data_IF_756598371636
#
_entry.id   IF_756598371636
#
_cell.length_a   1.000
_cell.length_b   1.000
_cell.length_c   1.000
_cell.angle_alpha   90.00
_cell.angle_beta   90.00
_cell.angle_gamma   90.00
#
_symmetry.space_group_name_H-M   'P 1'
#
loop_
_entity.id
_entity.type
_entity.pdbx_description
1 polymer ?
#
# COMPACT_ATOMS: atom_id res chain seq x y z
N UNK A 1 3.41 3.40 -6.26
CA UNK A 1 3.77 4.80 -6.29
C UNK A 1 2.81 5.60 -5.89
N UNK A 2 1.40 5.13 -5.40
CA UNK A 2 0.21 5.17 -4.79
C UNK A 2 -0.35 6.73 -5.51
N UNK A 3 0.22 7.09 -7.22
CA UNK A 3 -0.54 7.73 -7.95
C UNK A 3 -1.72 7.17 -8.66
N UNK A 4 -2.77 7.53 -8.93
CA UNK A 4 -4.12 6.90 -9.68
C UNK A 4 -3.94 8.29 -11.00
N UNK A 5 -4.49 7.36 -12.37
CA UNK A 5 -4.75 8.35 -13.89
C UNK A 5 -6.40 8.86 -13.69
N UNK A 6 -7.16 8.39 -12.49
CA UNK A 6 -8.53 8.54 -12.05
C UNK A 6 -8.49 9.80 -11.43
N UNK A 7 -9.54 10.69 -11.46
CA UNK A 7 -9.78 11.82 -10.92
C UNK A 7 -10.59 10.74 -9.53
N UNK A 8 -10.28 11.73 -8.21
CA UNK A 8 -11.04 11.89 -7.10
C UNK A 8 -12.22 12.66 -7.12
N UNK A 9 -13.22 12.22 -6.00
CA UNK A 9 -14.12 13.28 -5.65
C UNK A 9 -13.88 14.40 -5.60
N UNK A 10 -14.68 15.60 -5.53
CA UNK A 10 -14.67 17.03 -5.31
C UNK A 10 -15.68 17.27 -3.71
N UNK A 11 -16.60 16.12 -2.99
CA UNK A 11 -17.17 16.01 -1.79
C UNK A 11 -16.64 14.55 -1.21
N UNK A 12 -17.12 14.90 -0.16
CA UNK A 12 -17.35 14.17 0.69
C UNK A 12 -18.45 13.28 1.27
N UNK A 13 -19.44 12.83 0.29
CA UNK A 13 -20.89 12.27 0.65
C UNK A 13 -20.21 11.12 0.82
N UNK A 14 -20.98 10.62 2.17
CA UNK A 14 -21.40 8.41 2.11
C UNK A 14 -21.63 8.15 1.35
N UNK A 15 -21.48 7.74 -0.17
CA UNK A 15 -22.16 6.73 -1.11
C UNK A 15 -22.79 5.21 -0.53
N UNK A 16 -22.18 4.51 0.56
CA UNK A 16 -22.55 3.62 1.37
C UNK A 16 -21.09 3.10 2.36
N UNK A 17 -21.42 2.42 2.82
CA UNK A 17 -20.47 1.40 4.07
C UNK A 17 -21.00 -0.22 3.75
N UNK A 18 -20.06 -0.74 3.66
CA UNK A 18 -20.33 -2.15 3.83
C UNK A 18 -19.16 -2.90 5.24
N UNK A 19 -20.19 -3.33 6.31
CA UNK A 19 -19.40 -3.78 7.58
C UNK A 19 -19.19 -5.23 6.88
N UNK A 20 -18.10 -5.34 7.79
CA UNK A 20 -17.21 -6.97 8.60
C UNK A 20 -17.09 -6.59 9.46
N UNK A 21 -17.12 -8.24 10.28
CA UNK A 21 -17.60 -8.55 11.30
C UNK A 21 -15.72 -7.99 12.19
N UNK A 22 -14.61 -7.69 11.54
CA UNK A 22 -13.79 -7.09 12.53
C UNK A 22 -13.10 -6.17 11.67
N UNK A 23 -11.97 -5.55 12.21
CA UNK A 23 -10.99 -4.10 11.77
C UNK A 23 -10.73 -4.29 10.00
N UNK A 24 -10.91 -3.54 9.32
CA UNK A 24 -10.12 -3.31 8.05
C UNK A 24 -9.47 -2.68 7.76
N UNK A 25 -8.06 -2.99 8.11
CA UNK A 25 -6.66 -2.96 7.44
C UNK A 25 -5.94 -2.60 6.14
N UNK A 26 -6.25 -3.55 6.04
CA UNK A 26 -6.62 -4.01 4.46
C UNK A 26 -6.93 -2.89 3.36
N UNK A 27 -5.72 -2.76 2.32
CA UNK A 27 -6.57 -1.73 0.98
C UNK A 27 -7.42 -2.31 0.03
N UNK A 28 -8.26 -1.07 -0.71
CA UNK A 28 -9.00 -1.83 -1.59
C UNK A 28 -8.39 -2.24 -3.11
N UNK A 29 -8.67 -2.90 -3.66
CA UNK A 29 -8.27 -3.18 -5.19
C UNK A 29 -9.47 -2.99 -6.00
N UNK A 30 -9.82 -2.60 -7.33
CA UNK A 30 -10.68 -2.77 -8.13
C UNK A 30 -10.40 -3.52 -9.44
N UNK A 31 -11.06 -4.36 -9.79
CA UNK A 31 -11.20 -4.67 -11.10
C UNK A 31 -12.04 -3.87 -12.50
N UNK A 32 -12.10 -4.40 -13.28
CA UNK A 32 -12.39 -3.21 -14.51
C UNK A 32 -14.04 -3.44 -14.57
N UNK A 33 -14.82 -4.02 -13.95
CA UNK A 33 -16.44 -3.73 -13.65
C UNK A 33 -16.77 -2.92 -12.29
N UNK A 34 -15.61 -2.49 -11.58
CA UNK A 34 -15.69 -1.70 -10.34
C UNK A 34 -15.55 -2.30 -9.18
N UNK A 35 -15.47 -3.91 -9.25
CA UNK A 35 -16.04 -4.97 -8.18
C UNK A 35 -14.81 -4.42 -7.04
N UNK A 36 -15.17 -4.46 -5.73
CA UNK A 36 -14.12 -3.85 -4.89
C UNK A 36 -13.62 -5.02 -3.99
N UNK A 37 -12.36 -5.61 -4.14
CA UNK A 37 -11.62 -6.85 -3.32
C UNK A 37 -10.70 -6.19 -1.93
N UNK A 38 -11.27 -6.36 -1.09
CA UNK A 38 -10.77 -5.98 0.52
C UNK A 38 -10.80 -7.02 1.51
N UNK A 39 -9.63 -6.95 2.10
CA UNK A 39 -9.16 -8.11 3.63
C UNK A 39 -9.68 -7.76 4.52
N UNK A 40 -10.12 -8.31 5.71
CA UNK A 40 -10.60 -8.53 6.76
C UNK A 40 -10.19 -8.96 7.86
N UNK A 41 -9.54 -8.47 9.21
CA UNK A 41 -9.12 -9.26 10.23
C UNK A 41 -10.04 -10.49 10.93
N UNK A 42 -11.68 -10.55 10.07
CA UNK A 42 -12.48 -11.56 10.53
C UNK A 42 -12.22 -12.51 9.63
N UNK A 43 -11.03 -12.72 9.07
CA UNK A 43 -10.33 -13.74 8.17
C UNK A 43 -10.87 -14.39 6.92
N UNK A 44 -11.67 -12.84 6.51
CA UNK A 44 -12.70 -12.99 4.96
C UNK A 44 -12.12 -12.25 3.80
N UNK A 45 -11.90 -12.56 2.67
CA UNK A 45 -11.58 -11.57 1.63
C UNK A 45 -13.19 -11.21 0.91
N UNK A 46 -13.53 -9.74 0.63
CA UNK A 46 -14.40 -9.71 0.22
C UNK A 46 -14.59 -9.11 -0.84
N UNK A 47 -15.69 -9.39 -1.52
CA UNK A 47 -15.62 -8.88 -2.81
C UNK A 47 -17.43 -8.07 -3.31
N UNK A 48 -16.93 -6.75 -3.07
CA UNK A 48 -18.37 -5.81 -2.62
C UNK A 48 -18.77 -5.45 -4.56
N UNK A 49 -19.77 -5.18 -4.38
CA UNK A 49 -20.12 -4.45 -5.96
C UNK A 49 -19.91 -3.29 -5.87
N UNK A 50 -19.81 -2.20 -7.11
CA UNK A 50 -20.20 -0.96 -6.88
C UNK A 50 -21.14 -0.02 -6.28
N UNK A 51 -22.53 -1.13 -5.78
CA UNK A 51 -23.54 -0.17 -5.44
C UNK A 51 -23.61 -0.36 -3.61
N UNK A 52 -22.21 -1.04 -3.61
CA UNK A 52 -22.36 -1.86 -1.41
C UNK A 52 -22.56 -2.70 -1.71
N UNK A 53 -23.19 -3.46 -2.26
CA UNK A 53 -23.61 -4.82 -2.09
C UNK A 53 -22.68 -5.89 -2.04
N UNK A 54 -22.55 -6.67 -1.14
CA UNK A 54 -21.51 -8.26 -1.73
C UNK A 54 -21.51 -9.02 -2.62
N UNK A 55 -21.15 -8.68 -3.73
CA UNK A 55 -21.20 -10.11 -4.53
C UNK A 55 -20.48 -11.44 -3.85
N UNK A 56 -19.55 -11.76 -3.28
CA UNK A 56 -19.38 -12.94 -2.55
C UNK A 56 -18.36 -12.60 -1.70
N UNK A 57 -18.25 -13.40 -0.80
CA UNK A 57 -16.98 -13.45 0.38
C UNK A 57 -16.41 -14.76 0.44
N UNK A 58 -15.25 -15.48 0.40
CA UNK A 58 -14.17 -16.29 0.71
C UNK A 58 -13.68 -16.25 2.26
N UNK A 59 -13.89 -17.59 2.61
CA UNK A 59 -12.96 -17.56 4.33
C UNK A 59 -11.65 -18.13 3.71
N UNK A 60 -10.69 -17.17 4.45
CA UNK A 60 -9.42 -17.69 4.39
C UNK A 60 -8.58 -18.12 5.08
N UNK A 61 -9.50 -18.17 6.38
CA UNK A 61 -9.19 -18.97 7.54
C UNK A 61 -8.12 -18.15 8.51
N UNK A 62 -7.63 -16.84 8.42
CA UNK A 62 -6.55 -16.16 9.22
C UNK A 62 -6.85 -15.04 8.43
N UNK A 63 -6.69 -14.09 9.50
CA UNK A 63 -6.97 -12.65 9.25
C UNK A 63 -5.64 -11.96 8.22
N UNK A 64 -6.36 -11.27 7.56
CA UNK A 64 -5.74 -10.05 6.34
C UNK A 64 -5.56 -8.99 6.59
N UNK A 65 -4.17 -8.53 6.16
CA UNK A 65 -3.35 -7.27 6.69
C UNK A 65 -3.67 -6.73 5.70
N UNK A 66 -2.81 -7.28 4.13
CA UNK A 66 -2.39 -7.31 3.40
C UNK A 66 -3.68 -6.48 1.89
N UNK A 67 -3.27 -5.93 1.27
CA UNK A 67 -3.70 -5.41 0.35
C UNK A 67 -3.72 -6.33 -0.41
N UNK A 68 -5.21 -7.04 -1.36
CA UNK A 68 -4.87 -8.01 -2.54
C UNK A 68 -4.42 -7.35 -3.38
N UNK A 69 -4.15 -8.28 -4.40
CA UNK A 69 -3.69 -7.72 -6.03
C UNK A 69 -4.50 -8.24 -7.02
N UNK A 70 -4.55 -7.92 -8.43
CA UNK A 70 -5.50 -8.15 -9.60
C UNK A 70 -4.12 -8.53 -10.31
N UNK A 71 -4.57 -9.33 -11.40
CA UNK A 71 -3.72 -9.60 -12.71
C UNK A 71 -4.95 -10.70 -13.38
N UNK A 72 -5.02 -10.23 -14.80
CA UNK A 72 -5.27 -11.77 -15.78
C UNK A 72 -6.41 -11.97 -14.99
N UNK A 73 -7.75 -11.24 -14.22
CA UNK A 73 -8.81 -12.15 -13.86
C UNK A 73 -8.73 -12.90 -12.49
N UNK A 74 -7.63 -12.79 -11.55
CA UNK A 74 -6.85 -13.90 -10.83
C UNK A 74 -6.47 -12.59 -9.30
N UNK A 75 -7.09 -12.79 -8.14
CA UNK A 75 -6.99 -12.37 -7.19
C UNK A 75 -6.23 -13.20 -6.50
N UNK A 76 -5.21 -12.25 -5.84
CA UNK A 76 -4.12 -12.89 -4.94
C UNK A 76 -4.06 -12.25 -3.64
N UNK A 77 -4.53 -12.71 -2.38
CA UNK A 77 -4.45 -12.83 -1.32
C UNK A 77 -3.15 -13.48 -0.54
N UNK A 78 -2.57 -12.72 0.37
CA UNK A 78 -1.55 -12.87 1.62
C UNK A 78 -2.55 -13.19 2.63
N UNK A 79 -2.05 -14.29 3.90
CA UNK A 79 -3.01 -14.29 4.98
C UNK A 79 -2.09 -14.41 6.14
N UNK A 80 -2.31 -13.62 7.29
CA UNK A 80 -1.42 -13.61 8.23
C UNK A 80 -0.77 -14.95 8.65
N UNK A 81 -1.37 -15.96 8.61
CA UNK A 81 -0.83 -17.31 8.89
C UNK A 81 0.20 -18.10 7.75
N UNK A 82 0.77 -17.09 6.58
CA UNK A 82 1.27 -17.19 5.70
C UNK A 82 1.34 -18.31 4.23
N UNK A 83 -0.59 -18.18 4.68
CA UNK A 83 -0.82 -18.94 3.24
C UNK A 83 -1.22 -17.66 2.42
N UNK A 84 -1.14 -18.18 1.00
CA UNK A 84 -1.13 -16.94 0.08
C UNK A 84 -2.31 -18.10 -0.71
N UNK A 85 -3.18 -17.46 -1.53
CA UNK A 85 -4.45 -17.38 -2.38
C UNK A 85 -4.37 -17.42 -3.58
N UNK A 86 -5.14 -18.06 -4.55
CA UNK A 86 -4.98 -17.36 -6.12
C UNK A 86 -6.54 -17.63 -6.01
N UNK A 87 -7.49 -16.98 -6.00
CA UNK A 87 -8.81 -16.91 -6.31
C UNK A 87 -9.37 -16.29 -8.18
N UNK A 88 -10.52 -17.18 -8.43
CA UNK A 88 -10.69 -16.02 -9.82
C UNK A 88 -11.56 -14.68 -9.31
N UNK A 89 -12.14 -14.41 -10.30
CA UNK A 89 -13.62 -13.28 -9.94
C UNK A 89 -14.42 -13.32 -9.77
N UNK A 90 -14.68 -15.00 -9.39
CA UNK A 90 -16.39 -15.57 -8.78
C UNK A 90 -15.75 -15.60 -7.72
N UNK A 91 -14.83 -15.56 -7.20
CA UNK A 91 -14.46 -16.53 -5.40
C UNK A 91 -14.21 -17.50 -5.74
N UNK A 92 -13.94 -18.37 -6.84
CA UNK A 92 -13.67 -20.05 -6.44
C UNK A 92 -11.80 -20.06 -6.54
N UNK A 93 -11.52 -21.04 -5.57
CA UNK A 93 -10.23 -21.03 -5.55
C UNK A 93 -9.08 -22.29 -6.95
N UNK A 94 -8.36 -21.59 -7.24
CA UNK A 94 -7.55 -21.64 -8.28
C UNK A 94 -6.48 -22.13 -7.76
N UNK A 95 -5.52 -21.87 -6.95
CA UNK A 95 -4.89 -22.57 -6.03
C UNK A 95 -3.96 -21.51 -4.57
N UNK A 96 -3.74 -22.78 -3.49
CA UNK A 96 -3.41 -22.27 -2.23
C UNK A 96 -2.09 -22.93 -2.09
N UNK A 97 -1.33 -22.03 -1.47
CA UNK A 97 0.16 -22.12 -1.04
C UNK A 97 0.86 -21.77 0.32
N UNK A 98 1.40 -22.59 1.12
CA UNK A 98 2.26 -22.15 2.26
C UNK A 98 3.41 -22.01 2.70
N UNK A 99 3.67 -20.86 2.83
CA UNK A 99 5.30 -20.37 3.68
C UNK A 99 5.60 -20.49 4.74
N UNK A 100 5.96 -20.73 5.44
CA UNK A 100 6.53 -20.35 6.52
C UNK A 100 7.02 -19.01 7.27
N UNK A 101 6.21 -18.48 8.25
CA UNK A 101 5.94 -17.26 8.99
C UNK A 101 5.23 -16.51 8.44
N UNK A 102 4.65 -15.15 8.59
CA UNK A 102 3.39 -14.24 8.67
C UNK A 102 3.51 -13.51 7.80
N UNK A 103 2.71 -13.19 6.80
CA UNK A 103 2.41 -12.30 5.74
C UNK A 103 1.84 -10.90 6.26
N UNK A 104 2.67 -9.88 6.15
CA UNK A 104 1.72 -8.31 6.13
C UNK A 104 2.14 -7.65 5.04
N UNK A 105 3.40 -7.98 4.36
CA UNK A 105 3.30 -7.43 2.80
C UNK A 105 2.26 -7.62 1.98
N UNK A 106 2.07 -6.56 1.50
CA UNK A 106 0.93 -6.95 -0.11
C UNK A 106 1.66 -7.42 -1.35
N UNK A 107 1.23 -8.31 -1.75
CA UNK A 107 1.81 -8.77 -3.14
C UNK A 107 1.80 -8.09 -4.28
N UNK A 108 2.91 -7.88 -4.78
CA UNK A 108 3.40 -7.15 -6.08
C UNK A 108 3.24 -8.04 -7.35
N UNK A 109 2.75 -7.61 -8.14
CA UNK A 109 2.71 -8.40 -9.68
C UNK A 109 3.54 -7.31 -10.74
N UNK A 110 4.43 -8.55 -11.42
CA UNK A 110 5.15 -8.19 -12.15
C UNK A 110 4.33 -7.84 -13.87
N UNK A 111 4.96 -7.51 -14.65
CA UNK A 111 4.58 -7.47 -16.12
C UNK A 111 4.10 -8.75 -16.67
N UNK A 112 4.94 -9.58 -16.60
CA UNK A 112 4.79 -11.04 -16.52
C UNK A 112 3.93 -12.11 -15.67
N UNK A 113 3.39 -11.80 -14.52
CA UNK A 113 2.12 -12.10 -13.46
C UNK A 113 2.68 -12.63 -12.96
N UNK A 114 4.34 -12.74 -12.49
CA UNK A 114 4.65 -13.35 -10.90
C UNK A 114 4.74 -12.40 -9.85
N UNK A 115 4.63 -12.93 -8.93
CA UNK A 115 3.87 -12.19 -7.20
C UNK A 115 5.50 -12.01 -6.76
N UNK A 116 5.51 -11.02 -5.96
CA UNK A 116 6.41 -10.63 -4.95
C UNK A 116 6.01 -10.33 -3.87
N UNK A 117 6.67 -11.05 -2.71
CA UNK A 117 6.02 -10.36 -1.37
C UNK A 117 6.99 -10.73 -0.22
N UNK A 118 7.25 -10.10 0.95
CA UNK A 118 7.83 -10.14 1.95
C UNK A 118 7.42 -11.09 2.81
N UNK A 119 7.97 -11.76 3.82
CA UNK A 119 7.51 -12.30 5.07
C UNK A 119 8.51 -12.25 6.49
N UNK A 120 7.61 -12.65 7.74
CA UNK A 120 8.18 -12.38 9.06
C UNK A 120 9.81 -13.40 9.15
N UNK A 121 9.46 -14.37 8.31
CA UNK A 121 10.74 -15.58 8.19
C UNK A 121 11.65 -15.05 7.94
N UNK A 122 11.88 -13.81 7.51
CA UNK A 122 13.05 -13.15 7.02
C UNK A 122 13.65 -13.06 5.35
N UNK A 123 12.29 -13.72 4.84
CA UNK A 123 12.52 -13.64 2.57
C UNK A 123 11.78 -13.17 2.37
N UNK A 124 12.23 -12.56 1.12
CA UNK A 124 11.30 -11.87 0.02
C UNK A 124 11.28 -13.24 -1.06
N UNK A 125 9.63 -13.58 -1.09
CA UNK A 125 9.23 -13.98 -2.66
C UNK A 125 9.30 -14.19 -3.96
N UNK A 126 9.53 -14.47 -5.13
CA UNK A 126 9.26 -14.61 -6.04
C UNK A 126 8.61 -16.18 -5.86
N UNK A 127 6.95 -15.56 -6.64
CA UNK A 127 5.87 -16.88 -6.70
C UNK A 127 5.42 -16.96 -8.48
N UNK A 128 5.41 -18.06 -9.12
CA UNK A 128 5.06 -18.12 -10.58
C UNK A 128 3.22 -17.56 -10.80
N UNK A 129 2.62 -17.20 -11.39
CA UNK A 129 1.43 -17.43 -11.39
C UNK A 129 0.57 -18.78 -11.27
N UNK A 130 1.45 -19.51 -11.14
CA UNK A 130 0.61 -21.06 -10.77
C UNK A 130 1.23 -21.52 -9.11
N UNK A 131 1.47 -20.66 -8.56
CA UNK A 131 1.83 -21.15 -7.23
C UNK A 131 3.14 -21.85 -6.73
N UNK A 132 3.91 -21.47 -8.10
CA UNK A 132 5.67 -22.15 -7.73
C UNK A 132 6.17 -21.08 -7.26
N UNK A 133 6.70 -21.17 -5.78
CA UNK A 133 8.04 -20.88 -5.20
C UNK A 133 9.08 -20.43 -6.44
N UNK A 134 9.74 -19.65 -7.43
CA UNK A 134 10.52 -19.57 -8.18
C UNK A 134 12.04 -19.38 -7.35
N UNK A 135 12.11 -18.33 -6.53
CA UNK A 135 13.17 -18.37 -5.81
C UNK A 135 12.35 -17.51 -4.45
N UNK A 136 13.62 -17.18 -3.35
CA UNK A 136 13.47 -16.79 -2.00
C UNK A 136 15.37 -16.28 -2.07
N UNK A 137 14.80 -14.60 -1.14
CA UNK A 137 15.70 -13.81 -1.11
C UNK A 137 15.95 -13.74 0.61
N UNK A 138 17.33 -13.86 1.16
CA UNK A 138 17.22 -13.89 2.81
C UNK A 138 17.49 -12.68 3.05
N UNK A 139 17.24 -11.80 4.30
CA UNK A 139 17.57 -11.34 4.80
C UNK A 139 17.74 -11.13 6.25
N UNK A 140 17.87 -10.46 6.75
CA UNK A 140 18.69 -10.39 8.60
C UNK A 140 17.30 -10.30 9.08
N UNK A 141 16.42 -9.56 9.14
CA UNK A 141 14.82 -9.95 9.87
C UNK A 141 13.74 -9.50 8.95
N UNK A 142 12.30 -9.04 9.21
CA UNK A 142 11.19 -9.35 8.61
C UNK A 142 11.48 -9.03 7.31
N UNK A 143 10.51 -9.20 6.39
CA UNK A 143 10.42 -8.17 5.35
C UNK A 143 8.70 -7.98 5.28
N UNK A 144 8.53 -6.61 5.91
CA UNK A 144 6.92 -6.43 6.33
C UNK A 144 6.71 -5.50 5.01
N UNK A 145 7.51 -4.61 4.43
CA UNK A 145 7.37 -3.88 3.63
C UNK A 145 7.11 -4.67 2.22
N UNK A 146 5.72 -3.83 1.24
CA UNK A 146 5.71 -4.81 0.46
C UNK A 146 6.51 -4.38 -0.82
N UNK A 147 7.17 -5.18 -2.06
CA UNK A 147 8.37 -4.73 -2.89
C UNK A 147 7.31 -3.43 -3.97
N UNK A 148 8.29 -3.03 -4.84
CA UNK A 148 8.42 -2.11 -5.67
C UNK A 148 9.34 -2.74 -6.65
N UNK A 149 8.50 -2.36 -7.82
CA UNK A 149 9.36 -3.22 -9.12
C UNK A 149 9.58 -2.14 -10.47
N UNK A 150 10.56 -1.90 -10.74
CA UNK A 150 10.83 -0.70 -12.04
C UNK A 150 10.47 -1.84 -13.35
N UNK A 151 10.58 -0.76 -14.47
CA UNK A 151 10.13 -1.25 -15.76
C UNK A 151 11.59 -2.50 -16.36
N UNK A 152 12.64 -2.26 -15.76
CA UNK A 152 13.66 -3.28 -16.37
C UNK A 152 13.30 -4.69 -14.93
N UNK A 153 12.77 -4.66 -14.46
CA UNK A 153 12.13 -5.78 -13.19
C UNK A 153 13.05 -6.25 -11.78
N UNK A 154 13.78 -4.76 -11.44
CA UNK A 154 14.45 -4.77 -10.47
C UNK A 154 13.39 -4.85 -9.14
N UNK A 155 13.47 -5.67 -8.55
CA UNK A 155 13.00 -5.24 -7.01
C UNK A 155 13.30 -4.59 -6.01
N UNK A 156 12.56 -3.73 -5.75
CA UNK A 156 13.07 -2.63 -4.20
C UNK A 156 12.49 -3.25 -3.35
N UNK A 157 12.43 -3.39 -2.14
CA UNK A 157 12.16 -3.40 -0.83
C UNK A 157 12.92 -3.32 0.28
N UNK A 158 11.95 -2.52 1.66
CA UNK A 158 12.98 -2.88 2.66
C UNK A 158 12.45 -3.96 3.71
N UNK A 159 13.57 -3.96 4.72
CA UNK A 159 13.73 -4.89 5.81
C UNK A 159 14.05 -4.27 7.33
N UNK A 160 13.14 -4.68 8.02
CA UNK A 160 13.57 -4.45 9.68
C UNK A 160 15.00 -4.78 10.24
N UNK A 161 15.94 -5.59 9.40
CA UNK A 161 16.94 -5.37 9.67
C UNK A 161 17.82 -3.79 9.04
N UNK A 162 17.08 -3.00 8.69
CA UNK A 162 17.30 -1.49 8.79
C UNK A 162 18.16 -1.75 7.54
N UNK A 163 17.95 -2.12 6.59
CA UNK A 163 18.36 -2.04 4.72
C UNK A 163 17.56 -1.57 3.61
N UNK A 164 17.62 -1.12 2.68
CA UNK A 164 16.54 -0.81 1.67
C UNK A 164 17.55 -1.94 1.03
N UNK A 165 16.63 -2.90 -0.16
CA UNK A 165 17.30 -3.60 -1.01
C UNK A 165 17.10 -3.11 -2.29
N UNK A 166 18.18 -3.68 -3.39
CA UNK A 166 17.61 -4.11 -4.69
C UNK A 166 18.03 -5.17 -5.15
N UNK A 167 17.14 -6.02 -6.15
CA UNK A 167 17.48 -7.27 -6.46
C UNK A 167 17.33 -7.50 -8.28
N UNK A 168 17.95 -8.25 -8.94
CA UNK A 168 17.82 -8.59 -10.46
C UNK A 168 16.26 -9.09 -10.48
N UNK A 169 15.89 -9.36 -11.57
CA UNK A 169 14.83 -10.23 -11.93
C UNK A 169 15.06 -11.55 -11.52
N UNK A 170 16.26 -11.90 -11.73
CA UNK A 170 17.07 -13.34 -11.17
C UNK A 170 16.93 -13.69 -9.58
N UNK A 171 16.84 -12.54 -8.67
CA UNK A 171 16.92 -12.73 -7.48
C UNK A 171 17.97 -12.73 -6.72
N UNK A 172 19.10 -12.29 -7.56
CA UNK A 172 20.23 -11.97 -7.01
C UNK A 172 20.65 -10.26 -6.45
N UNK A 173 21.27 -10.41 -5.71
CA UNK A 173 21.34 -8.74 -5.04
C UNK A 173 22.43 -7.87 -5.91
N UNK A 174 21.50 -7.13 -6.57
CA UNK A 174 22.15 -5.34 -7.35
C UNK A 174 22.87 -4.81 -6.20
N UNK A 175 22.60 -4.04 -5.13
CA UNK A 175 22.54 -3.85 -3.76
C UNK A 175 21.95 -3.39 -2.67
N UNK A 176 22.33 -3.36 -1.61
CA UNK A 176 21.68 -2.59 -0.64
C UNK A 176 22.56 -1.52 0.31
N UNK A 177 21.28 -0.58 0.88
CA UNK A 177 21.38 0.69 1.10
C UNK A 177 21.32 0.43 2.81
N UNK A 178 21.91 1.09 3.37
CA UNK A 178 21.81 1.27 5.32
C UNK A 178 20.94 2.35 5.66
N UNK A 179 19.88 2.01 6.43
CA UNK A 179 19.24 2.73 6.89
C UNK A 179 19.69 3.24 8.79
N UNK A 180 19.10 3.91 9.31
CA UNK A 180 19.11 3.89 10.75
C UNK A 180 18.25 3.37 11.79
N UNK A 181 16.81 2.82 11.51
CA UNK A 181 15.86 1.98 12.13
C UNK A 181 15.64 0.60 11.06
N UNK A 182 14.31 0.55 11.68
CA UNK A 182 13.80 -0.76 10.97
C UNK A 182 12.86 0.05 9.67
N UNK A 183 12.44 -0.94 8.69
CA UNK A 183 11.78 -0.78 7.39
C UNK A 183 10.56 -1.71 7.43
N UNK A 184 9.25 -0.96 7.74
CA UNK A 184 7.77 -1.32 7.24
C UNK A 184 7.18 -0.60 6.48
N UNK A 185 7.75 0.74 5.96
CA UNK A 185 7.33 1.52 4.76
C UNK A 185 7.75 0.56 3.73
N UNK A 186 7.17 0.25 2.53
CA UNK A 186 6.97 0.30 1.13
C UNK A 186 7.34 1.33 0.55
N UNK A 187 8.46 0.74 -0.96
CA UNK A 187 9.13 1.76 -1.39
C UNK A 187 8.56 2.33 -2.39
N UNK A 188 8.34 3.69 -2.83
CA UNK A 188 7.44 3.84 -4.04
C UNK A 188 9.11 4.66 -5.33
N UNK A 189 8.31 4.12 -6.64
CA UNK A 189 9.89 4.87 -7.81
C UNK A 189 9.05 6.14 -7.65
N UNK A 190 9.74 7.07 -8.55
CA UNK A 190 9.93 8.59 -8.78
C UNK A 190 9.98 8.15 -10.59
N UNK A 191 9.58 9.04 -11.29
CA UNK A 191 9.49 9.26 -12.47
C UNK A 191 10.86 9.12 -13.34
N UNK A 192 11.92 9.80 -12.33
CA UNK A 192 13.22 9.24 -12.82
C UNK A 192 13.90 8.41 -12.34
N UNK A 193 13.14 6.99 -12.08
CA UNK A 193 13.63 5.90 -11.38
C UNK A 193 14.59 6.50 -9.77
N UNK A 194 13.99 7.48 -9.03
CA UNK A 194 14.63 7.73 -7.96
C UNK A 194 13.52 6.78 -7.05
N UNK A 195 14.17 5.85 -5.87
CA UNK A 195 13.82 5.20 -4.83
C UNK A 195 13.50 5.77 -3.86
N UNK A 196 12.09 6.01 -3.18
CA UNK A 196 11.91 6.98 -2.13
C UNK A 196 11.43 5.99 -1.05
N UNK A 197 12.02 5.78 0.17
CA UNK A 197 11.96 5.02 0.92
C UNK A 197 11.49 5.39 3.05
N UNK A 198 10.53 5.27 2.93
CA UNK A 198 10.79 5.98 4.72
C UNK A 198 11.14 4.99 5.57
N UNK A 199 11.40 5.04 7.20
CA UNK A 199 12.27 4.29 8.04
C UNK A 199 11.46 4.73 9.61
N UNK A 200 12.06 3.69 10.21
CA UNK A 200 11.89 4.06 11.68
C UNK A 200 12.58 5.01 12.57
N UNK A 201 13.63 5.16 11.93
CA UNK A 201 14.42 6.72 12.11
C UNK A 201 14.05 7.81 11.82
N UNK A 202 12.75 7.55 11.79
CA UNK A 202 11.92 9.26 10.94
C UNK A 202 12.87 9.85 9.67
N UNK A 203 13.42 8.74 8.57
CA UNK A 203 14.43 9.80 7.44
C UNK A 203 13.02 9.15 6.37
N UNK A 204 12.53 9.76 5.28
CA UNK A 204 12.14 9.38 4.65
C UNK A 204 13.47 9.41 3.31
N UNK A 205 14.20 8.23 2.88
CA UNK A 205 15.08 8.25 2.08
C UNK A 205 14.74 8.53 0.64
N UNK A 206 15.62 8.91 -0.46
CA UNK A 206 15.68 9.56 -1.53
C UNK A 206 17.26 8.21 -2.20
N UNK A 207 17.05 7.36 -2.67
CA UNK A 207 18.13 6.81 -3.77
C UNK A 207 17.56 6.75 -5.08
N UNK A 208 19.26 6.98 -5.60
CA UNK A 208 19.62 6.67 -7.14
C UNK A 208 19.37 5.31 -7.33
N UNK A 209 19.02 4.70 -8.77
CA UNK A 209 19.23 3.26 -8.86
C UNK A 209 19.81 2.38 -8.63
N UNK A 210 20.93 3.05 -8.50
CA UNK A 210 22.14 2.70 -8.14
C UNK A 210 22.37 2.31 -6.75
N UNK A 211 21.61 2.50 -6.19
CA UNK A 211 21.41 2.60 -4.37
C UNK A 211 22.15 3.67 -3.88
N UNK A 212 22.76 4.86 -4.61
CA UNK A 212 23.37 5.78 -3.44
C UNK A 212 22.54 7.09 -3.41
N UNK A 213 22.64 6.80 -2.11
CA UNK A 213 21.50 8.52 -1.44
C UNK A 213 21.67 9.54 -2.13
N UNK A 214 20.77 9.91 -2.44
CA UNK A 214 20.48 11.55 -3.08
C UNK A 214 20.76 12.76 -2.24
N UNK A 215 19.46 12.25 -1.34
CA UNK A 215 18.88 13.37 -0.32
C UNK A 215 18.48 12.19 0.93
N UNK A 216 18.02 12.60 1.98
CA UNK A 216 17.12 12.26 3.10
C UNK A 216 16.22 13.07 3.63
N UNK A 217 15.08 13.45 4.18
CA UNK A 217 14.10 14.75 5.10
C UNK A 217 13.84 13.72 6.47
N UNK A 218 13.98 14.56 7.03
CA UNK A 218 13.79 14.59 8.66
C UNK A 218 12.39 14.82 9.18
N UNK A 219 11.67 13.65 9.27
CA UNK A 219 10.35 13.78 10.27
C UNK A 219 10.67 13.78 11.82
N UNK A 220 9.58 14.13 12.18
CA UNK A 220 9.52 14.27 14.28
C UNK A 220 9.43 12.54 14.73
N UNK A 221 9.17 12.04 14.00
CA UNK A 221 8.55 10.21 14.72
C UNK A 221 8.90 9.78 13.17
N UNK A 222 8.71 8.20 13.57
CA UNK A 222 8.66 6.96 12.68
C UNK A 222 7.99 7.38 11.12
N UNK A 223 8.53 6.93 10.13
CA UNK A 223 7.28 6.91 8.67
C UNK A 223 7.31 5.23 8.54
N UNK A 224 6.31 5.05 8.85
CA UNK A 224 5.51 3.86 8.35
C UNK A 224 4.72 3.93 7.22
N UNK A 225 4.32 5.36 6.78
CA UNK A 225 3.22 5.36 5.75
C UNK A 225 3.90 4.87 4.20
N UNK A 226 3.56 4.27 3.17
CA UNK A 226 4.75 4.31 2.01
C UNK A 226 4.24 5.75 1.21
N UNK A 227 5.72 5.90 0.59
CA UNK A 227 5.37 7.37 -0.17
C UNK A 227 4.91 7.37 -1.24
N UNK A 228 3.88 8.92 -1.40
CA UNK A 228 3.17 8.64 -2.66
C UNK A 228 4.21 9.50 -3.71
N UNK A 229 4.63 9.47 -5.35
CA UNK A 229 4.66 10.17 -5.80
C UNK A 229 3.92 10.46 -7.14
N UNK A 230 3.83 12.23 -7.18
CA UNK A 230 2.98 12.80 -8.19
C UNK A 230 3.47 12.43 -9.86
N UNK A 231 3.13 13.03 -10.74
CA UNK A 231 3.47 13.13 -12.19
C UNK A 231 4.88 13.69 -12.36
N UNK A 232 5.02 15.01 -11.76
CA UNK A 232 5.76 15.86 -11.54
C UNK A 232 7.29 15.54 -10.64
N UNK A 233 7.47 14.20 -9.34
CA UNK A 233 7.99 13.65 -9.06
C UNK A 233 8.17 14.81 -7.42
N UNK A 234 7.15 15.28 -6.98
CA UNK A 234 6.79 15.64 -5.44
C UNK A 234 6.54 14.46 -4.85
N UNK A 235 7.19 14.24 -3.71
CA UNK A 235 6.86 13.55 -3.02
C UNK A 235 6.04 13.46 -1.71
N UNK A 236 5.07 12.83 -1.42
CA UNK A 236 4.19 13.04 0.04
C UNK A 236 4.05 11.63 0.49
N UNK A 237 4.67 11.95 1.84
CA UNK A 237 4.18 10.56 3.06
C UNK A 237 3.99 11.31 4.44
N UNK A 238 2.96 10.30 5.10
CA UNK A 238 2.70 10.82 6.19
C UNK A 238 3.71 10.10 7.32
N UNK A 239 3.64 10.46 8.67
CA UNK A 239 4.35 10.16 9.63
C UNK A 239 3.73 10.22 11.38
N UNK A 240 4.70 9.18 11.77
CA UNK A 240 3.68 9.27 13.26
C UNK A 240 3.86 10.15 14.15
N UNK A 241 4.58 11.28 13.47
CA UNK A 241 3.99 12.31 14.44
C UNK A 241 2.76 13.39 14.11
N UNK A 242 1.75 12.57 13.30
CA UNK A 242 0.51 12.93 12.85
C UNK A 242 1.02 14.45 11.97
N UNK A 243 1.87 14.25 11.05
CA UNK A 243 1.72 14.97 9.76
C UNK A 243 2.10 14.77 8.36
N UNK A 244 1.17 14.76 7.31
CA UNK A 244 1.45 14.93 6.17
C UNK A 244 2.65 15.58 5.53
N UNK A 245 3.62 15.26 4.88
CA UNK A 245 4.86 16.25 4.15
C UNK A 245 5.07 16.14 2.92
N UNK A 246 5.05 17.14 2.07
CA UNK A 246 5.33 17.40 0.83
C UNK A 246 6.80 17.53 0.49
N UNK A 247 7.08 17.00 -0.45
CA UNK A 247 8.30 17.30 -0.71
C UNK A 247 8.68 17.84 -2.19
N UNK A 248 9.56 18.32 -2.94
CA UNK A 248 9.97 18.21 -4.28
C UNK A 248 10.70 17.40 -4.46
N UNK A 249 11.11 17.32 -5.30
CA UNK A 249 11.88 16.14 -5.87
C UNK A 249 13.87 16.18 -5.69
N UNK A 250 14.11 17.68 -5.10
CA UNK A 250 15.49 17.65 -4.46
C UNK A 250 15.76 17.48 -2.85
N UNK A 251 14.24 16.92 -2.47
CA UNK A 251 13.94 16.82 -0.42
C UNK A 251 13.32 17.93 -0.16
N UNK A 252 13.63 19.04 -0.80
CA UNK A 252 12.99 20.38 -0.01
C UNK A 252 11.39 20.12 0.07
N UNK A 253 10.95 20.91 1.59
CA UNK A 253 9.76 20.88 2.09
C UNK A 253 8.97 21.81 1.29
N UNK A 254 7.89 21.46 0.67
CA UNK A 254 7.02 22.49 0.00
C UNK A 254 5.85 23.05 1.58
N UNK A 255 5.30 21.93 1.64
CA UNK A 255 4.21 22.02 3.17
C UNK A 255 4.41 21.02 3.78
N UNK A 256 3.60 21.23 4.69
CA UNK A 256 2.79 20.20 5.61
C UNK A 256 1.91 20.27 6.26
N UNK A 257 0.87 19.23 6.49
CA UNK A 257 -0.54 19.32 6.94
C UNK A 257 -0.25 18.35 8.27
N UNK A 258 -1.10 19.11 9.30
CA UNK A 258 -1.52 18.73 10.42
C UNK A 258 -2.28 18.28 11.26
N UNK A 259 -2.60 16.74 11.42
CA UNK A 259 -3.58 15.67 11.98
C UNK A 259 -3.80 15.69 13.00
N UNK A 260 -4.80 15.42 14.08
CA UNK A 260 -4.93 15.22 15.32
C UNK A 260 -4.41 13.77 15.64
N UNK A 261 -3.83 12.88 14.41
CA UNK A 261 -3.73 11.41 14.83
C UNK A 261 -2.15 10.61 13.87
N UNK A 262 -2.02 10.11 14.38
CA UNK A 262 -0.92 9.45 13.28
C UNK A 262 -1.33 9.19 11.97
N UNK A 263 0.01 9.06 11.21
CA UNK A 263 -0.43 8.74 9.82
C UNK A 263 -0.11 7.65 9.02
N UNK A 264 -0.46 6.39 9.14
CA UNK A 264 0.28 4.98 8.58
C UNK A 264 0.04 4.99 7.38
N UNK A 265 -1.26 5.36 6.86
CA UNK A 265 -2.17 5.40 5.09
C UNK A 265 -1.39 5.84 4.57
N UNK A 266 -1.04 5.07 3.22
CA UNK A 266 -0.02 5.29 2.36
C UNK A 266 -0.76 6.55 1.78
N UNK A 267 -0.63 7.82 1.56
CA UNK A 267 -1.74 8.78 0.32
C UNK A 267 -1.91 8.17 -1.04
N UNK A 268 -3.16 8.48 -1.12
CA UNK A 268 -2.88 8.02 -2.64
C UNK A 268 -3.42 9.86 -3.55
N UNK A 269 -2.79 9.76 -4.89
CA UNK A 269 -3.02 11.31 -5.58
C UNK A 269 -3.86 10.86 -6.69
N UNK A 270 -4.74 11.42 -7.08
CA UNK A 270 -5.72 11.60 -8.24
C UNK A 270 -4.87 12.18 -9.77
N UNK A 271 -5.90 12.41 -10.64
CA UNK A 271 -5.62 12.51 -11.63
C UNK A 271 -4.89 14.32 -12.00
N UNK A 272 -5.73 14.99 -10.45
CA UNK A 272 -5.17 16.43 -10.90
C UNK A 272 -4.62 16.69 -9.84
N UNK A 273 -3.83 15.81 -8.89
CA UNK A 273 -2.95 15.82 -7.90
C UNK A 273 -3.49 16.24 -6.56
N UNK A 274 -4.73 16.07 -6.04
CA UNK A 274 -5.33 16.15 -4.93
C UNK A 274 -4.99 14.72 -4.23
N UNK A 275 -4.39 14.68 -3.07
CA UNK A 275 -3.85 13.96 -2.02
C UNK A 275 -5.40 13.47 -0.98
N UNK A 276 -5.17 12.69 -0.83
CA UNK A 276 -6.02 11.56 -0.22
C UNK A 276 -5.41 10.44 0.45
N UNK A 277 -5.96 10.08 2.08
CA UNK A 277 -5.64 9.59 2.96
C UNK A 277 -5.83 9.52 4.65
N UNK A 278 -5.73 8.30 5.39
CA UNK A 278 -6.47 8.44 6.54
C UNK A 278 -5.29 8.97 7.65
N UNK A 279 -5.86 9.24 8.63
CA UNK A 279 -5.61 9.38 10.08
C UNK A 279 -6.14 8.28 11.09
N UNK A 280 -5.07 8.08 12.20
CA UNK A 280 -5.64 7.44 13.48
C UNK A 280 -6.70 8.40 14.15
N UNK A 281 -6.54 9.62 13.60
CA UNK A 281 -8.18 10.63 13.93
C UNK A 281 -9.02 10.34 13.87
N UNK A 282 -9.34 9.08 13.09
CA UNK A 282 -10.68 8.68 12.73
C UNK A 282 -10.63 9.26 11.29
N UNK A 283 -10.24 9.89 10.50
CA UNK A 283 -10.74 10.91 9.44
C UNK A 283 -9.75 10.33 8.30
N UNK A 284 -10.48 10.20 6.95
CA UNK A 284 -10.06 10.51 5.68
C UNK A 284 -9.82 11.98 5.52
N UNK A 285 -8.50 12.46 5.10
CA UNK A 285 -8.62 13.25 4.37
C UNK A 285 -7.59 14.08 2.73
N UNK A 286 -8.65 14.96 2.25
CA UNK A 286 -8.46 15.13 0.96
C UNK A 286 -7.80 16.71 1.23
N UNK A 287 -6.56 16.84 0.05
CA UNK A 287 -5.77 17.92 0.13
C UNK A 287 -5.50 18.26 -1.23
N UNK A 288 -5.32 19.22 -1.60
CA UNK A 288 -5.06 20.19 -2.95
C UNK A 288 -3.27 19.65 -2.90
N UNK A 289 -2.84 19.87 -4.76
CA UNK A 289 -1.43 19.94 -4.30
C UNK A 289 -0.98 20.77 -3.68
N UNK A 290 -1.07 22.01 -3.54
CA UNK A 290 -0.03 22.90 -2.72
C UNK A 290 -0.69 22.71 -0.91
N UNK A 291 -1.42 21.87 -1.09
CA UNK A 291 -1.61 21.32 0.61
C UNK A 291 -2.67 22.09 1.19
N UNK A 292 -3.59 22.64 0.44
CA UNK A 292 -4.89 23.43 1.12
C UNK A 292 -5.93 22.11 1.17
N UNK A 293 -6.67 21.94 2.46
CA UNK A 293 -7.32 21.28 3.28
C UNK A 293 -8.79 22.04 1.90
N UNK A 294 -9.44 20.68 2.01
CA UNK A 294 -10.52 20.49 0.57
C UNK A 294 -11.37 19.87 1.59
N UNK A 295 -11.51 18.69 2.06
CA UNK A 295 -12.47 18.24 2.75
C UNK A 295 -11.84 16.86 3.75
N UNK A 296 -12.71 16.46 4.76
CA UNK A 296 -12.60 15.19 5.72
C UNK A 296 -13.79 14.56 5.49
N UNK A 297 -13.68 13.05 6.31
CA UNK A 297 -14.74 12.32 6.11
C UNK A 297 -14.74 11.92 7.48
N UNK A 298 -15.22 11.48 8.20
CA UNK A 298 -15.00 10.89 9.86
C UNK A 298 -15.85 9.65 9.80
N UNK A 299 -14.78 8.77 10.33
CA UNK A 299 -15.52 7.35 10.54
C UNK A 299 -15.60 7.09 11.96
N UNK A 300 -16.02 6.06 12.35
CA UNK A 300 -16.34 5.17 13.88
C UNK A 300 -14.73 4.73 14.29
N UNK A 301 -13.91 4.74 13.26
CA UNK A 301 -12.85 3.80 14.45
C UNK A 301 -11.55 4.64 13.65
N UNK A 302 -9.92 4.52 13.99
CA UNK A 302 -8.54 4.83 12.82
C UNK A 302 -8.68 4.61 11.72
N UNK A 303 -8.13 5.04 10.70
CA UNK A 303 -7.77 4.60 9.36
C UNK A 303 -6.29 4.38 9.36
N UNK A 304 -6.23 3.23 8.97
CA UNK A 304 -4.87 2.38 9.04
C UNK A 304 -4.93 1.88 7.21
N UNK A 305 -5.87 1.86 6.77
CA UNK A 305 -5.75 1.50 5.39
C UNK A 305 -5.28 2.88 4.49
N UNK A 306 -5.12 2.48 3.03
CA UNK A 306 -4.85 3.42 1.83
C UNK A 306 -5.60 3.63 1.13
N UNK A 307 -6.17 4.64 0.88
CA UNK A 307 -7.41 4.86 0.04
C UNK A 307 -7.27 4.59 -1.56
N UNK A 308 -8.46 4.17 -1.79
CA UNK A 308 -7.98 3.85 -3.28
C UNK A 308 -9.05 4.32 -4.34
N UNK A 309 -8.51 5.23 -5.29
CA UNK A 309 -9.34 5.83 -6.25
C UNK A 309 -10.31 5.27 -7.39
N UNK A 310 -11.60 5.06 -7.71
CA UNK A 310 -12.20 4.11 -8.30
C UNK A 310 -12.70 5.35 -9.57
N UNK A 311 -13.32 4.51 -10.73
CA UNK A 311 -13.20 5.18 -12.01
C UNK A 311 -14.84 6.19 -11.62
N UNK A 312 -15.06 5.99 -10.79
CA UNK A 312 -16.72 6.63 -10.70
C UNK A 312 -16.52 8.00 -9.66
N UNK A 313 -15.19 8.43 -9.70
CA UNK A 313 -14.79 9.24 -8.87
C UNK A 313 -15.10 8.89 -6.85
N UNK A 314 -14.95 7.70 -6.76
CA UNK A 314 -15.26 7.08 -5.58
C UNK A 314 -14.26 6.79 -4.78
N UNK A 315 -13.82 7.11 -3.77
CA UNK A 315 -12.57 6.63 -2.70
C UNK A 315 -13.20 5.59 -2.14
N UNK A 316 -12.46 4.47 -2.09
CA UNK A 316 -12.62 3.57 -1.33
C UNK A 316 -11.84 3.20 -0.10
N UNK A 317 -11.94 2.95 1.13
CA UNK A 317 -10.96 2.56 2.22
C UNK A 317 -11.57 1.66 3.17
N UNK A 318 -10.80 0.98 4.17
CA UNK A 318 -11.32 0.18 5.17
C UNK A 318 -10.96 1.25 6.47
N UNK A 319 -11.67 1.04 7.70
CA UNK A 319 -11.19 1.50 8.86
C UNK A 319 -11.60 0.18 10.16
N UNK A 320 -11.07 1.12 11.12
CA UNK A 320 -10.71 -0.21 12.54
C UNK A 320 -12.19 -0.15 12.97
N UNK A 321 -12.93 0.62 13.11
CA UNK A 321 -14.88 0.32 13.07
C UNK A 321 -15.31 -0.85 12.11
N UNK A 322 -14.49 -1.26 11.39
CA UNK A 322 -14.99 -2.83 11.05
C UNK A 322 -15.82 -2.59 9.29
N UNK A 323 -15.96 -1.19 9.11
CA UNK A 323 -16.39 -1.01 7.89
C UNK A 323 -15.28 -0.99 6.58
N UNK A 324 -16.22 -0.84 5.47
CA UNK A 324 -15.30 -0.54 4.26
C UNK A 324 -16.26 0.65 3.93
N UNK A 325 -15.64 2.03 3.41
CA UNK A 325 -16.41 2.95 3.05
C UNK A 325 -15.91 3.65 1.92
N UNK A 326 -17.38 3.96 0.87
CA UNK A 326 -17.36 4.64 -0.64
C UNK A 326 -17.63 5.76 -0.33
N UNK A 327 -16.33 6.84 -0.73
CA UNK A 327 -17.06 8.33 -0.43
C UNK A 327 -16.87 9.15 -1.78
N UNK A 328 -18.09 9.61 -2.32
CA UNK A 328 -18.04 10.34 -3.26
C UNK A 328 -19.04 11.19 -3.64
N UNK A 329 -18.71 11.52 -5.02
CA UNK A 329 -20.73 12.38 -5.34
C UNK A 329 -21.54 11.40 -5.30
N UNK A 330 -23.15 12.30 -4.97
CA UNK A 330 -23.95 11.41 -5.05
C UNK A 330 -24.68 11.43 -6.26
#
# INVERSE_FOLDING_TARGET
>A
TGRSTLQGPDSNNLKWSFHTENIVDSSAVLDHDGTIYIGSQDKRLYAIKPDGTLKWSYDIGSKIFSTPAISKNVIYVCAWNGRIFALDLDGKLKWKIQIKGRISSSPVISANGNLFLGSDNYYLYKISPAGKILWAFATRKYVDSSPAIDNEGTVYFGSNDSRIYALNPDGKLKWHSKTKGQITSSPAIGPDGTIYQGSNDGRLYALNPDGKQKWYFQTKKWIDSSPAVSKEGNVYVGSNDGSLYALNPDGILKWTFKTNGVITSSPAIDSDGNIYFGSWDKKLYALSPDGTFLWSFTTGGVIRSSPTIGPDRTIYFGSSDGNVYAIGEK
#
